data_IF_671388563371
#
_entry.id   IF_671388563371
#
_cell.length_a   1.000
_cell.length_b   1.000
_cell.length_c   1.000
_cell.angle_alpha   90.00
_cell.angle_beta   90.00
_cell.angle_gamma   90.00
#
_symmetry.space_group_name_H-M   'P 1'
#
loop_
_entity.id
_entity.type
_entity.pdbx_description
1 polymer ?
#
# COMPACT_ATOMS: atom_id res chain seq x y z
N UNK A 1 6.15 15.13 -7.69
CA UNK A 1 4.58 14.73 -7.47
C UNK A 1 4.37 14.78 -8.94
N UNK A 2 3.80 14.31 -9.60
CA UNK A 2 3.21 14.62 -11.24
C UNK A 2 1.98 15.39 -11.08
N UNK A 3 1.12 15.53 -9.95
CA UNK A 3 0.06 16.28 -9.44
C UNK A 3 0.52 17.56 -9.31
N UNK A 4 1.22 18.57 -8.79
CA UNK A 4 1.64 19.66 -8.40
C UNK A 4 2.95 19.78 -9.12
N UNK A 5 3.69 18.85 -9.68
CA UNK A 5 5.62 19.03 -9.72
C UNK A 5 6.42 19.97 -8.78
N UNK A 6 5.77 19.29 -7.63
CA UNK A 6 6.91 19.90 -5.68
C UNK A 6 7.34 18.18 -5.94
N UNK A 7 8.69 18.05 -5.30
CA UNK A 7 8.94 16.65 -4.32
C UNK A 7 9.03 16.53 -3.03
N UNK A 8 8.81 15.31 -2.67
CA UNK A 8 8.45 14.92 -1.35
C UNK A 8 9.13 14.20 -1.57
N UNK A 9 9.20 13.66 -0.27
CA UNK A 9 10.15 12.21 0.25
C UNK A 9 9.40 11.03 0.20
N UNK A 10 8.29 10.97 0.30
CA UNK A 10 7.05 10.10 0.23
C UNK A 10 5.98 10.90 -0.23
N UNK A 11 4.88 9.95 -0.23
CA UNK A 11 3.65 10.71 -0.76
C UNK A 11 2.61 11.19 0.22
N UNK A 12 2.77 10.21 1.77
CA UNK A 12 2.44 10.50 2.85
C UNK A 12 2.58 12.49 3.20
N UNK A 13 4.14 12.50 3.32
CA UNK A 13 4.82 13.87 3.08
C UNK A 13 3.66 14.56 2.14
N UNK A 14 3.67 14.57 1.09
CA UNK A 14 2.79 14.98 -0.13
C UNK A 14 1.13 15.02 0.89
N UNK A 15 0.67 14.68 0.58
CA UNK A 15 -0.66 14.34 0.91
C UNK A 15 -1.01 15.28 2.58
N UNK A 16 -0.29 15.33 3.13
CA UNK A 16 0.08 16.20 4.75
C UNK A 16 0.28 17.58 4.38
N UNK A 17 0.94 17.49 3.22
CA UNK A 17 1.37 18.84 3.08
C UNK A 17 0.55 19.65 2.39
N UNK A 18 -0.28 19.04 1.21
CA UNK A 18 -0.66 19.72 -0.07
C UNK A 18 -2.25 19.32 0.24
N UNK A 19 -3.44 19.77 -0.42
CA UNK A 19 -4.78 20.29 -0.30
C UNK A 19 -5.20 18.75 -1.15
N UNK A 20 -4.65 18.25 -1.75
CA UNK A 20 -4.65 16.73 -2.18
C UNK A 20 -4.03 15.68 -2.57
N UNK A 21 -4.40 15.02 -2.78
CA UNK A 21 -3.56 13.14 -2.90
C UNK A 21 -3.05 12.81 -3.79
N UNK A 22 -1.89 12.51 -3.95
CA UNK A 22 -1.30 12.12 -4.96
C UNK A 22 -1.77 10.19 -5.52
N UNK A 23 -1.70 10.29 -6.61
CA UNK A 23 -2.12 9.29 -7.35
C UNK A 23 -0.85 8.08 -7.06
N UNK A 24 -0.11 7.47 -6.33
CA UNK A 24 0.97 6.66 -6.58
C UNK A 24 1.27 5.65 -7.57
N UNK A 25 0.46 5.33 -8.66
CA UNK A 25 0.73 4.99 -9.75
C UNK A 25 1.40 5.83 -10.62
N UNK A 26 0.93 7.02 -11.18
CA UNK A 26 1.30 8.18 -11.80
C UNK A 26 2.93 8.55 -11.27
N UNK A 27 3.70 8.07 -10.20
CA UNK A 27 4.88 8.67 -10.44
C UNK A 27 5.62 7.49 -11.25
N UNK A 28 6.33 8.59 -12.01
CA UNK A 28 7.26 8.20 -13.37
C UNK A 28 8.72 8.03 -13.11
N UNK A 29 8.83 8.79 -11.67
CA UNK A 29 10.64 9.70 -11.51
C UNK A 29 10.89 9.57 -9.96
N UNK A 30 11.65 9.37 -9.49
CA UNK A 30 12.17 9.38 -7.87
C UNK A 30 13.56 9.96 -8.06
N UNK A 31 14.15 10.78 -6.86
CA UNK A 31 15.29 11.29 -6.48
C UNK A 31 15.82 10.84 -5.84
N UNK A 32 17.13 10.66 -6.13
CA UNK A 32 18.17 9.92 -5.59
C UNK A 32 18.63 11.03 -4.44
N UNK A 33 18.34 10.69 -3.21
CA UNK A 33 18.74 11.82 -1.43
C UNK A 33 20.39 11.78 -1.37
N UNK A 34 21.14 10.39 -1.80
CA UNK A 34 22.51 10.59 -1.24
C UNK A 34 23.19 11.02 -2.76
N UNK A 35 22.80 11.47 -4.04
CA UNK A 35 23.52 12.35 -4.83
C UNK A 35 23.10 12.99 -5.48
N UNK A 36 21.68 13.38 -5.73
CA UNK A 36 20.57 13.88 -6.02
C UNK A 36 20.20 13.65 -7.48
N UNK A 37 20.58 12.70 -8.00
CA UNK A 37 20.15 11.72 -9.17
C UNK A 37 18.79 11.90 -9.68
N UNK A 38 18.65 12.20 -10.61
CA UNK A 38 16.69 12.15 -10.91
C UNK A 38 16.32 11.32 -11.86
N UNK A 39 16.18 10.22 -11.67
CA UNK A 39 15.93 8.86 -12.61
C UNK A 39 14.09 8.24 -12.61
N UNK A 40 14.15 7.26 -13.23
CA UNK A 40 13.20 6.49 -13.55
C UNK A 40 12.58 5.53 -12.04
N UNK A 41 11.42 5.50 -11.66
CA UNK A 41 11.44 4.34 -10.30
C UNK A 41 12.19 2.80 -10.86
N UNK A 42 13.07 2.81 -9.59
CA UNK A 42 14.22 1.69 -9.92
C UNK A 42 14.10 1.38 -8.18
N UNK A 43 14.56 0.50 -8.08
CA UNK A 43 15.15 -0.20 -6.69
C UNK A 43 16.16 0.66 -6.24
N UNK A 44 17.48 0.73 -7.11
CA UNK A 44 18.50 1.60 -6.86
C UNK A 44 18.94 2.95 -7.75
N UNK A 45 19.49 3.49 -7.09
CA UNK A 45 20.27 4.77 -7.69
C UNK A 45 21.10 3.95 -9.05
N UNK A 46 20.68 4.57 -10.41
CA UNK A 46 21.66 4.61 -11.64
C UNK A 46 22.93 4.97 -11.91
N UNK A 47 23.13 5.73 -10.60
CA UNK A 47 24.63 6.55 -10.91
C UNK A 47 25.27 5.93 -9.47
N UNK A 48 25.28 5.82 -8.27
CA UNK A 48 25.74 5.74 -7.09
C UNK A 48 25.64 4.57 -6.82
N UNK A 49 24.47 3.58 -7.33
CA UNK A 49 24.35 2.09 -7.26
C UNK A 49 23.13 1.94 -5.48
N UNK A 50 22.87 3.39 -4.92
CA UNK A 50 22.37 2.88 -3.24
C UNK A 50 20.78 2.55 -3.72
N UNK A 51 20.64 1.05 -2.62
CA UNK A 51 19.05 0.56 -2.82
C UNK A 51 18.34 1.58 -1.98
N UNK A 52 17.35 1.82 -2.55
CA UNK A 52 16.21 3.03 -1.85
C UNK A 52 15.65 2.36 -0.63
N UNK A 53 16.08 1.23 -0.62
CA UNK A 53 15.29 0.44 0.85
C UNK A 53 15.46 -1.31 0.33
N UNK A 54 15.02 -1.96 1.86
CA UNK A 54 15.15 -3.70 1.49
C UNK A 54 13.77 -4.16 0.83
N UNK A 55 12.76 -3.50 0.83
CA UNK A 55 11.97 -4.00 0.00
C UNK A 55 11.08 -2.84 -0.94
N UNK A 56 11.05 -3.24 -2.17
CA UNK A 56 10.88 -2.05 -3.33
C UNK A 56 9.25 -3.07 -4.13
N UNK A 57 8.40 -2.18 -4.39
CA UNK A 57 7.46 -2.54 -5.25
C UNK A 57 7.14 -1.84 -6.14
N UNK A 58 7.44 -2.38 -7.59
CA UNK A 58 7.51 -1.24 -8.59
C UNK A 58 6.07 -1.17 -8.83
N UNK A 59 5.13 -1.79 -9.24
CA UNK A 59 3.49 -1.44 -9.14
C UNK A 59 2.86 -0.42 -7.90
N UNK A 60 3.13 -0.59 -6.79
CA UNK A 60 2.70 0.60 -5.84
C UNK A 60 3.91 1.72 -5.72
N UNK A 61 4.94 1.24 -6.66
CA UNK A 61 5.77 2.80 -6.39
C UNK A 61 6.33 2.41 -4.87
N UNK A 62 6.38 1.85 -4.18
CA UNK A 62 6.81 1.41 -2.51
C UNK A 62 8.22 0.97 -2.42
N UNK A 63 8.93 2.10 -1.01
CA UNK A 63 9.88 1.58 -1.22
C UNK A 63 10.16 1.47 0.52
N UNK A 64 10.13 0.39 1.28
CA UNK A 64 10.36 0.53 2.52
C UNK A 64 11.86 -0.07 3.18
N UNK A 65 12.35 0.41 4.40
CA UNK A 65 13.95 0.16 4.72
C UNK A 65 13.60 -0.89 5.91
N UNK A 66 12.38 -1.25 6.25
CA UNK A 66 12.29 -2.19 7.51
C UNK A 66 11.71 -3.43 6.36
N UNK A 67 12.00 -4.57 6.90
CA UNK A 67 12.16 -5.34 6.38
C UNK A 67 10.73 -6.17 7.23
N UNK A 68 9.27 -6.13 6.90
CA UNK A 68 7.77 -6.19 7.52
C UNK A 68 6.82 -7.37 7.22
N UNK A 69 8.45 -8.27 6.15
CA UNK A 69 7.82 -9.32 4.88
C UNK A 69 6.62 -8.99 4.55
N UNK A 70 6.59 -7.49 3.30
CA UNK A 70 5.90 -6.87 2.75
C UNK A 70 5.91 -7.78 1.59
N UNK A 71 4.82 -7.64 1.36
CA UNK A 71 4.22 -8.64 -0.65
C UNK A 71 3.45 -7.99 -1.06
N UNK A 72 3.16 -7.62 -2.60
CA UNK A 72 2.23 -7.40 -3.53
C UNK A 72 1.24 -8.25 -3.68
N UNK A 73 -0.06 -7.98 -3.23
CA UNK A 73 -1.28 -8.65 -3.53
C UNK A 73 -1.64 -8.53 -4.96
N UNK A 74 -1.84 -9.28 -6.33
CA UNK A 74 -2.26 -8.76 -7.69
C UNK A 74 -3.55 -8.55 -7.54
N UNK A 75 -4.34 -8.99 -7.15
CA UNK A 75 -5.69 -8.98 -7.04
C UNK A 75 -6.38 -8.16 -6.26
N UNK A 76 -5.52 -7.40 -5.05
CA UNK A 76 -5.93 -6.33 -4.75
C UNK A 76 -5.26 -5.07 -5.37
N UNK A 77 -4.36 -5.21 -5.86
CA UNK A 77 -3.43 -3.87 -6.05
C UNK A 77 -2.78 -3.45 -5.22
N UNK A 78 -2.48 -3.55 -4.22
CA UNK A 78 -1.72 -3.09 -2.91
C UNK A 78 -0.65 -3.90 -2.51
N UNK A 79 0.27 -3.79 -1.80
CA UNK A 79 1.12 -3.71 -0.60
C UNK A 79 0.78 -4.65 0.91
N UNK A 80 0.57 -5.68 0.97
CA UNK A 80 0.10 -6.30 2.27
C UNK A 80 1.39 -6.16 2.94
N UNK A 81 1.13 -6.63 4.18
CA UNK A 81 2.27 -6.95 5.53
C UNK A 81 2.08 -8.25 6.28
N UNK A 82 3.16 -9.04 6.73
CA UNK A 82 3.00 -9.96 7.15
C UNK A 82 3.35 -11.49 6.67
N UNK A 83 3.89 -11.08 5.36
CA UNK A 83 4.48 -12.15 5.04
C UNK A 83 3.10 -12.92 3.85
N UNK A 84 3.62 -13.47 2.24
CA UNK A 84 2.73 -13.63 1.36
C UNK A 84 2.08 -15.00 1.98
N UNK A 85 2.74 -15.91 2.71
CA UNK A 85 2.26 -17.22 2.90
C UNK A 85 1.13 -16.87 3.82
N UNK A 86 1.22 -15.82 5.35
CA UNK A 86 0.16 -15.86 5.99
C UNK A 86 -0.70 -15.16 5.02
N UNK A 87 -1.25 -15.19 4.15
CA UNK A 87 -2.57 -14.83 3.69
C UNK A 87 -3.23 -15.08 2.23
N UNK A 88 -4.42 -15.22 2.54
CA UNK A 88 -5.42 -15.66 1.04
C UNK A 88 -6.44 -14.08 0.65
N UNK A 89 -6.36 -14.53 -0.65
CA UNK A 89 -7.39 -13.46 -1.17
C UNK A 89 -8.50 -13.92 -1.49
N UNK A 90 -9.55 -13.68 -0.63
CA UNK A 90 -10.89 -13.52 -1.23
C UNK A 90 -11.59 -13.31 -2.56
N UNK A 91 -11.48 -13.71 -3.09
CA UNK A 91 -12.22 -13.06 -4.45
C UNK A 91 -13.69 -12.48 -4.76
N UNK A 92 -14.24 -13.27 -3.89
CA UNK A 92 -15.84 -12.69 -3.07
C UNK A 92 -15.95 -11.56 -2.32
N UNK A 93 -14.83 -11.26 -1.28
CA UNK A 93 -14.78 -10.08 -0.72
C UNK A 93 -14.36 -9.06 -0.99
N UNK A 94 -13.11 -9.43 -2.51
CA UNK A 94 -12.03 -8.64 -2.95
C UNK A 94 -11.29 -8.02 -1.78
N UNK A 95 -10.95 -8.93 -0.71
CA UNK A 95 -10.04 -8.56 0.08
C UNK A 95 -8.85 -10.24 0.49
N UNK A 96 -7.71 -9.70 1.03
CA UNK A 96 -6.68 -10.55 1.72
C UNK A 96 -7.00 -11.04 3.20
N UNK A 97 -7.34 -12.00 3.33
CA UNK A 97 -7.56 -12.39 4.81
C UNK A 97 -6.28 -13.20 5.44
N UNK A 98 -5.74 -13.10 6.88
CA UNK A 98 -4.76 -14.35 7.29
C UNK A 98 -5.40 -15.32 7.11
N UNK A 99 -4.28 -16.37 6.96
CA UNK A 99 -4.90 -18.06 6.81
C UNK A 99 -5.83 -18.66 7.65
N UNK A 100 -5.38 -17.95 8.96
CA UNK A 100 -6.09 -18.33 10.54
C UNK A 100 -7.34 -18.66 9.92
N UNK A 101 -7.50 -17.37 9.19
CA UNK A 101 -9.19 -16.93 9.16
C UNK A 101 -10.11 -17.04 7.96
N UNK A 102 -8.88 -17.21 7.28
CA UNK A 102 -9.32 -17.62 5.45
C UNK A 102 -11.15 -18.78 5.53
N UNK A 103 -10.68 -19.96 6.35
CA UNK A 103 -11.79 -20.88 6.73
C UNK A 103 -12.91 -20.61 6.97
N UNK A 104 -13.22 -19.78 7.78
CA UNK A 104 -14.05 -19.30 9.01
C UNK A 104 -14.76 -17.86 8.66
N UNK A 105 -14.30 -17.16 8.03
CA UNK A 105 -14.74 -15.87 7.38
C UNK A 105 -16.50 -16.15 6.70
N UNK A 106 -17.24 -14.83 7.38
CA UNK A 106 -18.43 -15.40 6.26
C UNK A 106 -17.80 -14.33 4.92
N UNK A 107 -18.45 -14.33 3.59
CA UNK A 107 -17.98 -14.35 2.62
C UNK A 107 -19.70 -12.84 2.72
N UNK A 108 -18.78 -11.83 2.37
CA UNK A 108 -19.73 -10.67 1.72
C UNK A 108 -19.18 -10.13 0.75
N UNK A 109 -20.32 -10.01 -0.83
CA UNK A 109 -19.84 -9.51 -1.41
C UNK A 109 -18.85 -8.03 -1.28
N UNK A 110 -17.64 -8.12 -2.10
CA UNK A 110 -17.16 -6.48 -2.48
C UNK A 110 -17.00 -5.47 -0.97
N UNK A 111 -16.99 -6.41 0.11
CA UNK A 111 -16.94 -5.91 1.40
C UNK A 111 -15.82 -5.10 1.55
N UNK A 112 -14.06 -5.82 1.09
CA UNK A 112 -13.31 -5.12 1.10
C UNK A 112 -13.04 -3.80 0.56
N UNK A 113 -14.11 -3.34 -0.62
CA UNK A 113 -13.96 -2.06 -1.28
C UNK A 113 -14.79 -0.92 -0.64
N UNK A 114 -15.68 -1.53 0.63
CA UNK A 114 -16.30 -0.52 1.33
C UNK A 114 -15.62 0.45 2.07
N UNK A 115 -16.81 1.45 2.67
CA UNK A 115 -16.10 3.08 3.80
C UNK A 115 -16.31 2.01 5.01
N UNK A 116 -15.17 2.12 5.62
CA UNK A 116 -15.71 2.26 7.23
C UNK A 116 -16.91 3.06 8.08
N UNK A 117 -17.54 1.85 8.29
CA UNK A 117 -19.09 2.56 8.97
C UNK A 117 -18.33 3.52 10.31
N UNK A 118 -17.10 4.08 10.66
CA UNK A 118 -17.26 4.79 11.54
C UNK A 118 -16.21 6.03 11.20
N UNK A 119 -15.48 5.98 10.40
CA UNK A 119 -14.73 6.97 10.11
C UNK A 119 -15.04 7.45 8.65
N UNK A 120 -15.63 6.83 7.79
CA UNK A 120 -16.41 7.13 6.63
C UNK A 120 -14.98 6.95 5.36
N UNK A 121 -13.98 6.29 5.81
CA UNK A 121 -12.67 6.14 5.06
C UNK A 121 -12.62 5.16 4.24
N UNK A 122 -12.32 4.77 2.92
CA UNK A 122 -12.16 3.70 2.30
C UNK A 122 -11.22 2.51 2.64
N UNK A 123 -11.81 1.11 2.71
CA UNK A 123 -11.37 0.02 3.57
C UNK A 123 -9.73 -0.26 2.60
N UNK A 124 -9.92 -0.55 1.99
CA UNK A 124 -9.44 -0.78 0.58
C UNK A 124 -7.75 -0.07 0.67
N UNK A 125 -7.75 0.86 0.20
CA UNK A 125 -6.44 1.96 0.29
C UNK A 125 -5.70 2.39 1.82
N UNK A 126 -6.56 1.84 2.72
CA UNK A 126 -6.22 2.85 3.82
C UNK A 126 -4.50 1.81 4.63
N UNK A 127 -4.00 2.38 5.56
CA UNK A 127 -2.47 1.84 5.84
C UNK A 127 -2.84 1.15 7.60
N UNK A 128 -3.92 1.56 7.76
CA UNK A 128 -4.79 0.88 9.50
C UNK A 128 -5.20 -0.79 9.27
N UNK A 129 -4.73 -1.00 10.20
CA UNK A 129 -5.31 -2.68 10.43
C UNK A 129 -7.20 -2.83 9.98
N UNK A 130 -7.15 -3.74 8.98
CA UNK A 130 -8.89 -4.23 9.63
C UNK A 130 -8.97 -4.96 10.49
N UNK A 131 -10.12 -4.62 11.08
CA UNK A 131 -10.68 -5.66 11.97
C UNK A 131 -12.10 -6.07 11.50
N UNK A 132 -12.43 -7.13 11.53
CA UNK A 132 -13.79 -8.03 11.32
C UNK A 132 -14.29 -8.28 12.72
N UNK A 133 -15.30 -7.45 13.46
CA UNK A 133 -16.11 -7.79 14.58
C UNK A 133 -17.12 -9.15 14.36
N UNK A 134 -17.68 -9.33 14.99
CA UNK A 134 -18.67 -10.83 14.94
C UNK A 134 -20.00 -10.17 13.76
N UNK A 135 -20.28 -8.79 13.93
CA UNK A 135 -21.50 -8.65 13.09
C UNK A 135 -20.92 -8.45 11.44
N UNK A 136 -19.69 -8.66 11.43
CA UNK A 136 -19.26 -9.01 9.61
C UNK A 136 -18.74 -7.69 9.07
N UNK A 137 -19.69 -6.58 9.84
CA UNK A 137 -18.74 -5.20 9.29
C UNK A 137 -17.16 -5.14 9.17
N UNK A 138 -16.47 -4.31 8.56
CA UNK A 138 -14.82 -4.11 8.53
C UNK A 138 -14.53 -2.53 9.15
N UNK A 139 -14.11 -2.05 10.04
CA UNK A 139 -13.66 -1.10 10.60
C UNK A 139 -12.45 -1.40 10.86
N UNK A 140 -11.59 -0.12 10.67
CA UNK A 140 -10.04 0.37 10.88
C UNK A 140 -9.93 0.15 12.55
N UNK A 141 -9.01 -0.56 12.51
CA UNK A 141 -8.07 -0.11 14.12
C UNK A 141 -7.76 1.32 14.24
#
# INVERSE_FOLDING_TARGET
MPCCNKEYTCRFCHDTNENHEVDRKSIVSVVCLACGEKQHVRMSCSRCGLRFGKYFCRKCRLYDDTDKKQFHCEECGICRVGGRESFLHCSTCNMCYNVRIFGTHKCIPNIGMDMCGLCLEHLHTSVLQLNVPVCGHLIHE
#
